data_IF_391300442776
#
_entry.id   IF_391300442776
#
_cell.length_a   1.000
_cell.length_b   1.000
_cell.length_c   1.000
_cell.angle_alpha   90.00
_cell.angle_beta   90.00
_cell.angle_gamma   90.00
#
_symmetry.space_group_name_H-M   'P 1'
#
loop_
_entity.id
_entity.type
_entity.pdbx_description
1 polymer ?
#
# COMPACT_ATOMS: atom_id res chain seq x y z
N UNK A 1 -13.37 -9.34 -11.86
CA UNK A 1 -12.50 -9.27 -11.26
C UNK A 1 -11.89 -7.65 -10.99
N UNK A 2 -12.17 -7.10 -12.01
CA UNK A 2 -12.36 -5.38 -11.67
C UNK A 2 -13.43 -4.86 -10.43
N UNK A 3 -14.48 -5.49 -10.66
CA UNK A 3 -15.62 -5.41 -10.06
C UNK A 3 -15.63 -5.31 -8.44
N UNK A 4 -14.96 -5.88 -7.93
CA UNK A 4 -14.31 -5.96 -6.54
C UNK A 4 -13.85 -4.43 -6.13
N UNK A 5 -12.60 -4.18 -6.66
CA UNK A 5 -11.92 -2.99 -6.28
C UNK A 5 -13.11 -1.59 -6.79
N UNK A 6 -13.72 -1.42 -7.66
CA UNK A 6 -14.27 -0.71 -7.65
C UNK A 6 -15.93 -0.52 -7.14
N UNK A 7 -15.66 -1.58 -6.43
CA UNK A 7 -17.09 -2.07 -5.66
C UNK A 7 -16.61 -1.29 -4.25
N UNK A 8 -15.49 -1.58 -3.30
CA UNK A 8 -14.78 -1.10 -2.47
C UNK A 8 -14.87 0.17 -2.14
N UNK A 9 -14.20 0.85 -3.55
CA UNK A 9 -14.06 2.16 -3.45
C UNK A 9 -15.56 2.48 -3.58
N UNK A 10 -17.03 2.23 -4.18
CA UNK A 10 -17.87 3.00 -4.23
C UNK A 10 -19.04 2.71 -2.66
N UNK A 11 -18.44 1.30 -1.87
CA UNK A 11 -18.73 1.26 -0.60
C UNK A 11 -18.44 2.60 0.59
N UNK A 12 -16.91 3.08 0.16
CA UNK A 12 -16.16 3.85 0.90
C UNK A 12 -16.20 5.43 0.46
N UNK A 13 -16.88 5.84 -0.83
CA UNK A 13 -17.22 6.90 -1.41
C UNK A 13 -18.42 7.01 -1.09
N UNK A 14 -19.46 6.00 -0.50
CA UNK A 14 -20.83 6.45 -0.31
C UNK A 14 -20.64 6.75 1.31
N UNK A 15 -19.30 6.50 1.91
CA UNK A 15 -19.15 7.11 3.32
C UNK A 15 -18.69 8.42 3.31
N UNK A 16 -19.46 9.50 2.72
CA UNK A 16 -19.24 10.65 2.55
C UNK A 16 -18.09 11.57 2.95
N UNK A 17 -17.06 11.39 3.89
CA UNK A 17 -16.39 12.04 4.62
C UNK A 17 -15.19 11.05 4.80
N UNK A 18 -14.83 9.74 4.44
CA UNK A 18 -13.74 8.77 4.71
C UNK A 18 -12.59 9.89 3.90
N UNK A 19 -11.60 9.85 4.74
CA UNK A 19 -10.56 10.58 4.06
C UNK A 19 -10.20 8.99 3.28
N UNK A 20 -9.93 10.08 1.82
CA UNK A 20 -10.02 8.91 0.38
C UNK A 20 -8.96 7.70 1.00
N UNK A 21 -9.96 6.36 0.83
CA UNK A 21 -9.29 5.17 0.96
C UNK A 21 -8.75 4.90 -0.32
N UNK A 22 -7.53 5.71 -0.86
CA UNK A 22 -6.77 5.55 -2.28
C UNK A 22 -6.90 4.00 -2.19
N UNK A 23 -7.75 3.23 -2.42
CA UNK A 23 -7.93 1.67 -2.84
C UNK A 23 -7.43 2.42 -4.79
N UNK A 24 -5.84 2.18 -5.06
CA UNK A 24 -5.38 2.12 -5.91
C UNK A 24 -4.13 2.96 -5.86
N UNK A 25 -3.38 2.47 -5.26
CA UNK A 25 -2.39 4.08 -5.07
C UNK A 25 -2.16 4.27 -6.77
N UNK A 26 -2.35 5.39 -7.07
CA UNK A 26 -1.98 6.10 -7.91
C UNK A 26 -0.05 6.01 -8.36
N UNK A 27 0.57 4.88 -7.92
CA UNK A 27 1.65 4.43 -7.94
C UNK A 27 1.52 2.86 -7.83
N UNK A 28 0.89 2.47 -9.01
CA UNK A 28 1.04 1.19 -9.69
C UNK A 28 2.49 0.67 -9.19
N UNK A 29 2.72 -0.25 -8.49
CA UNK A 29 4.24 -1.00 -8.56
C UNK A 29 4.30 -1.47 -9.30
N UNK A 30 5.19 -0.86 -10.65
CA UNK A 30 5.29 -1.36 -11.91
C UNK A 30 6.37 -2.82 -11.09
N UNK A 31 5.56 -3.79 -11.41
CA UNK A 31 6.55 -4.88 -10.98
C UNK A 31 7.29 -5.49 -12.77
N UNK A 32 8.56 -5.69 -12.57
CA UNK A 32 9.05 -6.50 -13.63
C UNK A 32 9.27 -7.82 -13.30
N UNK A 33 8.73 -8.71 -14.42
CA UNK A 33 8.41 -10.46 -14.06
C UNK A 33 10.09 -10.80 -13.64
N UNK A 34 11.01 -10.49 -14.33
CA UNK A 34 12.50 -10.33 -14.30
C UNK A 34 13.40 -9.83 -13.99
N UNK A 35 14.18 -10.10 -13.56
CA UNK A 35 15.58 -8.55 -13.63
C UNK A 35 15.77 -8.51 -15.00
N UNK A 36 15.92 -9.17 -16.26
CA UNK A 36 16.56 -8.86 -17.34
C UNK A 36 15.23 -8.00 -18.00
N UNK A 37 13.72 -8.31 -17.72
CA UNK A 37 12.44 -7.40 -17.94
C UNK A 37 12.57 -5.97 -17.41
N UNK A 38 13.14 -5.97 -16.45
CA UNK A 38 13.23 -4.52 -15.77
C UNK A 38 14.27 -3.91 -16.49
N UNK A 39 15.75 -4.58 -16.96
CA UNK A 39 17.16 -4.10 -17.08
C UNK A 39 16.56 -3.37 -18.60
N UNK A 40 16.13 -4.21 -19.52
CA UNK A 40 15.62 -3.54 -20.50
C UNK A 40 14.28 -2.24 -20.74
N UNK A 41 13.65 -2.49 -20.00
CA UNK A 41 12.59 -1.32 -19.93
C UNK A 41 13.06 0.20 -19.62
N UNK A 42 14.14 -0.08 -18.18
CA UNK A 42 14.62 0.80 -17.47
C UNK A 42 15.74 1.37 -18.44
N UNK A 43 16.46 0.56 -19.07
CA UNK A 43 17.41 1.13 -19.96
C UNK A 43 16.86 2.30 -21.37
N UNK A 44 15.45 1.42 -21.73
CA UNK A 44 14.78 2.12 -22.80
C UNK A 44 14.37 3.55 -22.48
N UNK A 45 13.79 3.49 -21.26
CA UNK A 45 13.33 5.20 -21.02
C UNK A 45 14.16 6.07 -20.33
N UNK A 46 15.55 5.50 -19.82
CA UNK A 46 16.65 6.16 -19.56
C UNK A 46 17.16 6.67 -20.75
N UNK A 47 17.41 5.52 -21.72
CA UNK A 47 17.62 6.70 -22.73
C UNK A 47 17.12 7.94 -23.17
N UNK A 48 16.20 7.30 -23.17
CA UNK A 48 14.79 8.25 -23.97
C UNK A 48 14.95 9.64 -22.83
N UNK A 49 15.43 9.81 -21.39
CA UNK A 49 14.95 11.09 -20.75
C UNK A 49 16.44 11.60 -21.06
N UNK A 50 17.67 10.73 -21.34
CA UNK A 50 18.61 11.33 -21.33
C UNK A 50 19.07 12.02 -22.29
N UNK A 51 18.33 11.65 -23.49
CA UNK A 51 18.47 12.23 -24.80
C UNK A 51 18.07 13.65 -24.82
N UNK A 52 17.32 13.80 -24.08
CA UNK A 52 16.83 15.33 -24.08
C UNK A 52 17.68 16.29 -23.75
N UNK A 53 18.88 16.43 -22.56
CA UNK A 53 19.00 17.28 -21.63
C UNK A 53 20.62 16.76 -22.77
N UNK A 54 20.76 16.21 -23.38
CA UNK A 54 22.02 15.79 -24.02
C UNK A 54 21.89 16.75 -25.32
N UNK A 55 20.95 16.57 -26.16
CA UNK A 55 20.28 17.58 -27.18
C UNK A 55 20.64 18.98 -26.79
N UNK A 56 20.38 19.47 -26.01
CA UNK A 56 19.91 20.43 -25.56
C UNK A 56 21.62 21.08 -25.31
N UNK A 57 22.63 19.98 -24.43
CA UNK A 57 23.81 20.63 -24.43
C UNK A 57 24.71 20.73 -25.83
N UNK A 58 24.07 19.54 -27.01
CA UNK A 58 24.67 19.71 -28.21
C UNK A 58 24.29 21.30 -28.75
N UNK A 59 23.10 21.45 -28.78
CA UNK A 59 22.80 22.70 -28.87
C UNK A 59 23.78 23.82 -28.40
N UNK A 60 23.80 23.95 -26.83
CA UNK A 60 24.69 25.03 -26.46
C UNK A 60 25.97 25.12 -27.14
N UNK A 61 26.92 23.55 -27.28
CA UNK A 61 28.12 23.74 -27.89
C UNK A 61 28.20 24.37 -29.57
N UNK A 62 27.00 24.34 -30.35
CA UNK A 62 26.73 25.06 -31.47
C UNK A 62 26.84 26.39 -31.36
N UNK A 63 26.14 26.75 -30.48
CA UNK A 63 25.93 28.37 -30.37
C UNK A 63 27.01 28.85 -29.74
N UNK A 64 27.83 28.45 -28.51
CA UNK A 64 28.52 28.89 -28.12
C UNK A 64 29.59 28.06 -27.96
N UNK A 65 30.87 27.64 -29.30
CA UNK A 65 31.41 26.87 -29.41
C UNK A 65 32.67 26.83 -27.96
N UNK A 66 32.72 26.31 -27.08
CA UNK A 66 34.34 26.15 -25.89
C UNK A 66 35.38 25.98 -26.88
N UNK A 67 36.33 26.63 -26.47
CA UNK A 67 37.63 26.09 -26.73
C UNK A 67 38.28 25.05 -26.05
N UNK A 68 37.25 24.06 -25.76
CA UNK A 68 37.67 22.71 -25.78
C UNK A 68 37.84 21.89 -26.94
N UNK A 69 39.06 20.69 -26.17
CA UNK A 69 39.08 19.59 -27.56
C UNK A 69 38.08 18.92 -28.07
N UNK A 70 37.81 19.01 -28.98
CA UNK A 70 36.68 18.16 -29.61
C UNK A 70 36.32 16.80 -28.94
N UNK A 71 37.08 16.15 -28.34
CA UNK A 71 36.45 14.85 -27.71
C UNK A 71 36.38 14.91 -26.14
N UNK A 72 36.89 16.83 -25.87
CA UNK A 72 35.89 16.85 -24.55
C UNK A 72 34.79 17.45 -24.78
N UNK A 73 34.26 18.14 -25.64
CA UNK A 73 33.10 18.19 -25.90
C UNK A 73 32.04 17.09 -26.31
N UNK A 74 32.42 16.08 -27.23
CA UNK A 74 31.84 14.72 -26.99
C UNK A 74 31.79 14.37 -25.89
N UNK A 75 32.89 13.85 -24.81
CA UNK A 75 32.48 13.17 -23.43
C UNK A 75 31.75 14.20 -22.87
N UNK A 76 31.58 15.46 -23.06
CA UNK A 76 30.70 16.26 -22.03
C UNK A 76 28.86 15.73 -22.67
N UNK A 77 28.88 15.90 -24.27
CA UNK A 77 27.86 15.18 -24.38
C UNK A 77 27.08 13.70 -23.72
N UNK A 78 27.98 13.13 -23.26
CA UNK A 78 27.62 11.74 -22.46
C UNK A 78 27.26 11.65 -21.20
N UNK A 79 27.66 12.85 -20.50
CA UNK A 79 27.69 12.59 -18.97
C UNK A 79 26.18 12.61 -18.41
N UNK A 80 25.04 13.15 -19.09
CA UNK A 80 23.68 13.11 -18.47
C UNK A 80 23.00 11.28 -18.54
N UNK A 81 24.20 10.43 -19.47
CA UNK A 81 23.83 9.13 -19.27
C UNK A 81 24.72 8.48 -18.75
N UNK A 82 26.02 8.83 -18.49
CA UNK A 82 27.07 8.37 -17.41
C UNK A 82 26.26 8.27 -16.07
N UNK A 83 25.86 9.89 -16.21
CA UNK A 83 25.07 9.75 -14.31
C UNK A 83 23.38 9.41 -14.44
N UNK A 84 22.60 9.45 -15.33
CA UNK A 84 21.76 9.28 -15.25
C UNK A 84 20.98 8.11 -15.40
N UNK A 85 21.95 6.89 -16.23
CA UNK A 85 21.52 5.56 -16.47
C UNK A 85 21.82 4.62 -14.76
N UNK A 86 23.06 4.69 -14.08
CA UNK A 86 23.01 4.23 -12.93
C UNK A 86 22.23 4.54 -11.90
N UNK A 87 21.95 5.95 -11.78
CA UNK A 87 21.08 6.50 -11.03
C UNK A 87 19.45 5.92 -11.12
N UNK A 88 19.21 5.83 -12.63
CA UNK A 88 17.71 4.95 -12.41
C UNK A 88 18.13 3.76 -12.38
N UNK A 89 19.08 2.86 -12.70
CA UNK A 89 18.79 1.47 -12.89
C UNK A 89 18.92 1.28 -10.97
N UNK A 90 19.53 2.06 -10.35
CA UNK A 90 19.26 1.63 -8.97
C UNK A 90 18.38 2.40 -7.74
N UNK A 91 17.95 2.89 -8.54
CA UNK A 91 16.13 3.73 -8.52
C UNK A 91 15.42 2.68 -8.40
N UNK A 92 14.97 2.50 -10.00
CA UNK A 92 14.30 1.28 -10.39
C UNK A 92 14.23 0.44 -9.92
N UNK A 93 15.45 -0.68 -9.56
CA UNK A 93 15.50 -1.76 -9.26
C UNK A 93 15.17 -1.49 -7.84
N UNK A 94 15.37 -0.66 -7.02
CA UNK A 94 14.96 -0.79 -5.58
C UNK A 94 13.40 -0.56 -5.22
N UNK A 95 12.23 0.15 -6.88
CA UNK A 95 11.28 0.15 -6.67
C UNK A 95 10.44 -0.67 -7.21
N UNK A 96 10.95 -1.04 -8.18
CA UNK A 96 9.97 -1.91 -9.28
C UNK A 96 10.24 -3.32 -8.58
N UNK A 97 11.44 -3.55 -8.33
CA UNK A 97 12.02 -5.00 -8.31
C UNK A 97 12.55 -5.76 -6.38
N UNK A 98 13.05 -5.17 -5.93
CA UNK A 98 12.66 -5.09 -4.66
C UNK A 98 11.75 -4.84 -3.31
N UNK A 99 11.21 -3.60 -4.08
CA UNK A 99 9.74 -3.21 -2.89
C UNK A 99 8.99 -4.30 -2.58
N UNK A 100 8.44 -4.42 -4.18
CA UNK A 100 7.53 -5.42 -4.25
C UNK A 100 7.23 -6.74 -3.76
N UNK A 101 9.11 -7.39 -4.22
CA UNK A 101 9.13 -8.41 -3.27
C UNK A 101 9.24 -8.46 -1.99
N UNK A 102 9.44 -7.16 -1.12
CA UNK A 102 9.65 -7.08 0.08
C UNK A 102 8.20 -6.77 0.54
N UNK A 103 7.08 -6.41 0.16
CA UNK A 103 5.97 -6.26 0.16
C UNK A 103 4.86 -7.26 0.06
N UNK A 104 4.99 -8.49 -0.76
CA UNK A 104 4.97 -9.56 -0.86
C UNK A 104 5.06 -10.46 0.27
N UNK A 105 6.67 -10.36 0.68
CA UNK A 105 7.31 -11.55 2.05
C UNK A 105 5.96 -10.90 3.45
N UNK A 106 6.20 -9.82 3.00
CA UNK A 106 5.09 -8.86 4.53
C UNK A 106 3.80 -9.55 4.81
N UNK A 107 3.25 -9.55 3.29
CA UNK A 107 1.74 -9.96 3.50
C UNK A 107 1.67 -11.39 3.24
N UNK A 108 3.05 -12.74 2.97
CA UNK A 108 2.50 -13.49 3.45
C UNK A 108 3.12 -13.88 4.91
N UNK A 109 3.99 -13.47 5.44
CA UNK A 109 4.48 -13.26 6.92
C UNK A 109 2.98 -12.78 7.87
N UNK A 110 2.09 -12.11 7.27
CA UNK A 110 0.92 -11.53 7.99
C UNK A 110 -0.28 -12.34 7.67
N UNK A 111 -0.49 -12.79 6.16
CA UNK A 111 -1.33 -14.16 6.02
C UNK A 111 -0.82 -15.83 6.61
N UNK A 112 0.12 -15.51 7.05
CA UNK A 112 0.63 -16.96 7.43
C UNK A 112 0.59 -16.89 9.49
N UNK A 113 0.38 -15.83 9.65
CA UNK A 113 0.57 -15.59 11.31
C UNK A 113 -0.64 -15.58 11.99
N UNK A 114 -1.44 -14.81 11.25
CA UNK A 114 -3.00 -14.09 11.43
C UNK A 114 -4.22 -14.73 11.05
N UNK A 115 -3.89 -15.09 9.37
CA UNK A 115 -5.15 -15.70 9.03
C UNK A 115 -4.88 -16.75 8.98
N UNK A 116 -4.63 -18.12 9.12
CA UNK A 116 -4.31 -19.16 9.07
C UNK A 116 -5.91 -19.74 8.31
N UNK A 117 -6.20 -20.36 7.16
CA UNK A 117 -7.01 -21.00 7.02
C UNK A 117 -8.06 -20.07 6.51
N UNK A 118 -7.55 -18.66 5.80
CA UNK A 118 -7.81 -18.20 4.91
C UNK A 118 -7.31 -18.35 3.34
N UNK A 119 -8.40 -18.07 2.57
CA UNK A 119 -7.62 -18.28 1.15
C UNK A 119 -7.28 -16.98 0.75
N UNK A 120 -6.74 -17.17 0.27
CA UNK A 120 -5.18 -15.78 -0.08
C UNK A 120 -5.42 -15.79 -1.53
N UNK A 121 -6.28 -14.01 -2.35
CA UNK A 121 -6.29 -13.90 -3.35
C UNK A 121 -5.05 -12.62 -3.98
N UNK A 122 -3.93 -12.64 -4.84
CA UNK A 122 -3.21 -11.61 -5.05
C UNK A 122 -4.16 -10.66 -6.28
N UNK A 123 -4.59 -9.37 -5.95
CA UNK A 123 -5.24 -8.66 -7.09
C UNK A 123 -5.03 -8.17 -7.61
N UNK A 124 -3.60 -7.52 -7.40
CA UNK A 124 -2.55 -6.69 -7.75
C UNK A 124 -1.27 -7.00 -7.14
N UNK A 125 -0.27 -6.74 -7.52
CA UNK A 125 1.16 -6.19 -6.82
C UNK A 125 0.89 -5.43 -5.93
N UNK A 126 1.20 -5.32 -4.21
CA UNK A 126 0.55 -4.62 -3.21
C UNK A 126 -0.90 -4.39 -2.90
N UNK A 127 -1.85 -5.44 -3.45
CA UNK A 127 -3.21 -5.61 -2.61
C UNK A 127 -3.22 -6.93 -3.11
N UNK A 128 -3.73 -7.48 -1.86
CA UNK A 128 -4.20 -8.80 -1.71
C UNK A 128 -5.56 -9.59 -0.74
N UNK A 129 -5.93 -9.94 -1.17
CA UNK A 129 -7.70 -10.18 -0.56
C UNK A 129 -7.13 -11.26 -0.10
N UNK A 130 -7.73 -11.26 1.74
CA UNK A 130 -7.87 -12.70 2.25
C UNK A 130 -9.42 -13.05 2.90
N UNK A 131 -9.93 -14.30 2.20
CA UNK A 131 -11.21 -14.74 2.16
C UNK A 131 -10.94 -15.76 3.13
N UNK A 132 -11.91 -16.05 4.46
CA UNK A 132 -12.77 -17.06 5.08
C UNK A 132 -14.25 -17.20 4.78
N UNK A 133 -14.88 -18.10 5.31
CA UNK A 133 -16.42 -18.59 5.09
C UNK A 133 -17.02 -17.34 5.21
N UNK A 134 -16.87 -16.55 6.53
CA UNK A 134 -17.72 -15.48 6.83
C UNK A 134 -16.61 -14.21 6.95
N UNK A 135 -15.62 -13.93 6.38
CA UNK A 135 -14.85 -13.28 6.39
C UNK A 135 -13.75 -12.52 5.69
N UNK A 136 -13.63 -11.41 5.15
CA UNK A 136 -13.02 -10.43 4.04
C UNK A 136 -12.15 -9.62 5.15
N UNK A 137 -10.71 -9.59 4.59
CA UNK A 137 -9.49 -8.83 5.26
C UNK A 137 -8.87 -8.67 3.61
N UNK A 138 -8.49 -7.48 3.90
CA UNK A 138 -7.44 -6.92 2.72
C UNK A 138 -6.09 -5.99 3.37
N UNK A 139 -5.31 -6.59 2.19
CA UNK A 139 -4.13 -5.97 2.57
C UNK A 139 -3.80 -5.39 1.43
N UNK A 140 -3.02 -3.73 1.78
CA UNK A 140 -2.97 -2.90 0.68
C UNK A 140 -1.04 -2.33 0.90
N UNK A 141 -0.61 -2.13 0.32
CA UNK A 141 0.38 -1.27 0.17
C UNK A 141 0.23 0.26 -0.22
N UNK A 142 0.81 1.51 0.20
CA UNK A 142 0.74 2.67 -0.33
C UNK A 142 1.67 3.43 -0.07
N UNK A 143 2.18 4.66 -0.16
CA UNK A 143 3.09 5.80 0.41
C UNK A 143 2.17 6.95 0.69
N UNK A 144 2.33 7.74 1.95
CA UNK A 144 2.38 8.52 2.28
C UNK A 144 3.67 9.69 2.69
N UNK A 145 3.67 10.70 2.18
CA UNK A 145 5.00 11.51 2.63
C UNK A 145 6.26 10.73 2.45
N UNK A 146 6.61 10.24 1.76
CA UNK A 146 7.67 9.01 1.67
C UNK A 146 7.98 7.87 2.46
N UNK A 147 6.85 7.94 3.05
CA UNK A 147 6.78 6.14 4.10
C UNK A 147 5.79 5.42 3.64
N UNK A 148 6.70 4.14 3.28
CA UNK A 148 5.81 2.87 2.79
C UNK A 148 4.89 2.26 4.07
N UNK A 149 3.79 2.11 3.94
CA UNK A 149 2.48 1.48 4.82
C UNK A 149 2.10 0.07 3.93
N UNK A 150 1.78 -0.31 5.58
CA UNK A 150 0.55 -1.48 4.75
C UNK A 150 -0.04 -0.95 5.37
N UNK A 151 -1.69 -1.27 5.11
CA UNK A 151 -3.21 -1.62 5.76
C UNK A 151 -3.76 -2.16 5.93
N UNK A 152 -3.74 -3.02 6.98
CA UNK A 152 -4.67 -4.13 6.98
C UNK A 152 -6.13 -3.52 6.99
N UNK A 153 -7.26 -3.90 6.14
CA UNK A 153 -8.73 -3.65 6.48
C UNK A 153 -9.88 -4.61 6.33
N UNK A 154 -10.53 -4.23 7.28
CA UNK A 154 -11.90 -5.22 7.43
C UNK A 154 -13.43 -4.23 7.17
N UNK A 155 -13.82 -4.53 6.77
CA UNK A 155 -15.45 -3.94 6.58
C UNK A 155 -16.48 -5.07 7.94
N UNK A 156 -16.99 -4.20 8.64
CA UNK A 156 -18.09 -4.85 9.51
C UNK A 156 -19.10 -3.94 9.32
N UNK A 157 -20.44 -4.81 10.09
CA UNK A 157 -21.52 -4.41 10.08
C UNK A 157 -22.05 -4.40 11.39
N UNK A 158 -23.09 -3.91 11.86
CA UNK A 158 -24.31 -4.17 13.08
C UNK A 158 -24.70 -5.52 12.41
N UNK A 159 -24.81 -6.22 13.92
CA UNK A 159 -25.69 -7.50 13.51
C UNK A 159 -27.01 -7.11 14.36
N UNK A 160 -27.19 -5.15 14.44
CA UNK A 160 -29.06 -5.39 14.57
C UNK A 160 -29.06 -4.19 13.55
N UNK A 161 -29.74 -4.20 12.45
CA UNK A 161 -29.82 -3.42 11.38
C UNK A 161 -30.28 -2.51 11.62
N UNK A 162 -30.77 -1.45 12.65
CA UNK A 162 -30.54 -0.31 12.40
C UNK A 162 -29.78 0.47 14.02
N UNK A 163 -28.99 -0.02 13.98
CA UNK A 163 -27.62 -0.16 15.10
C UNK A 163 -26.75 1.91 13.56
N UNK A 164 -27.01 3.02 14.66
CA UNK A 164 -26.21 3.75 13.45
C UNK A 164 -24.96 3.35 14.34
N UNK A 165 -23.61 3.43 13.49
CA UNK A 165 -22.34 3.87 13.67
C UNK A 165 -22.04 5.21 13.69
N UNK A 166 -21.46 5.91 14.65
CA UNK A 166 -20.99 7.26 15.06
C UNK A 166 -18.96 7.24 15.19
N UNK A 167 -18.60 7.74 13.96
CA UNK A 167 -17.17 7.89 13.98
C UNK A 167 -16.81 8.37 15.36
N UNK A 168 -16.59 9.46 15.68
CA UNK A 168 -16.11 9.51 17.34
C UNK A 168 -16.85 8.85 18.34
N UNK A 169 -17.98 8.17 18.16
CA UNK A 169 -18.08 7.06 19.53
C UNK A 169 -17.10 6.10 19.37
N UNK A 170 -17.34 5.76 17.68
CA UNK A 170 -15.99 4.18 17.33
C UNK A 170 -14.60 4.43 17.83
N UNK A 171 -14.32 5.80 17.30
CA UNK A 171 -12.74 6.42 17.89
C UNK A 171 -12.31 6.15 19.72
N UNK A 172 -13.29 6.79 20.46
CA UNK A 172 -13.42 6.98 22.10
C UNK A 172 -13.98 4.87 22.39
N UNK A 173 -14.62 4.69 22.10
CA UNK A 173 -14.48 2.93 22.08
C UNK A 173 -13.50 2.79 22.28
N UNK A 174 -12.68 2.85 20.88
CA UNK A 174 -11.71 1.53 20.45
C UNK A 174 -10.41 2.37 21.44
N UNK A 175 -9.91 3.41 21.52
CA UNK A 175 -9.24 3.77 22.56
C UNK A 175 -9.77 3.42 23.96
N UNK A 176 -10.78 3.37 24.61
CA UNK A 176 -11.38 2.65 26.12
C UNK A 176 -10.35 1.36 25.88
N UNK A 177 -11.20 0.51 24.55
CA UNK A 177 -11.22 -1.18 23.89
C UNK A 177 -9.57 -0.92 24.50
N UNK A 178 -8.55 -0.52 24.05
CA UNK A 178 -7.27 -0.90 23.85
C UNK A 178 -6.48 -0.61 25.09
N UNK A 179 -6.91 0.33 26.42
CA UNK A 179 -6.81 0.93 27.39
C UNK A 179 -6.98 0.14 28.70
N UNK A 180 -8.42 -0.65 28.21
CA UNK A 180 -8.44 -1.79 29.67
C UNK A 180 -8.09 -3.36 28.63
N UNK A 181 -7.78 -3.48 27.86
CA UNK A 181 -7.63 -4.85 26.86
C UNK A 181 -5.81 -4.90 27.08
N UNK A 182 -5.32 -3.29 27.29
CA UNK A 182 -3.93 -3.48 27.17
C UNK A 182 -3.27 -3.92 26.04
N UNK A 183 -3.90 -3.81 24.90
CA UNK A 183 -4.32 -3.98 23.33
C UNK A 183 -2.62 -3.12 22.71
N UNK A 184 -1.34 -3.81 22.75
CA UNK A 184 -0.29 -2.80 22.27
C UNK A 184 0.55 -3.91 21.00
N UNK A 185 1.19 -3.01 20.64
CA UNK A 185 2.00 -3.07 19.37
C UNK A 185 3.15 -2.63 19.48
N UNK A 186 4.26 -3.14 19.67
CA UNK A 186 6.01 -3.39 19.63
C UNK A 186 6.00 -2.15 20.82
N UNK A 187 4.97 -2.07 21.96
CA UNK A 187 5.28 -1.28 23.55
C UNK A 187 4.56 0.07 23.53
N UNK A 188 3.58 0.20 21.67
CA UNK A 188 2.84 1.49 22.14
C UNK A 188 1.50 0.72 21.48
N UNK A 189 0.33 1.82 21.82
CA UNK A 189 -1.12 1.56 22.58
C UNK A 189 -1.78 1.09 20.98
N UNK A 190 -2.69 0.16 20.54
CA UNK A 190 -2.57 -0.29 19.64
C UNK A 190 -3.70 0.93 18.73
N UNK A 191 -4.15 1.58 19.78
CA UNK A 191 -4.92 2.69 19.11
C UNK A 191 -4.31 3.83 18.12
N UNK A 192 -3.18 3.76 18.27
CA UNK A 192 -1.73 4.56 17.54
C UNK A 192 -1.75 4.69 15.96
N UNK A 193 -2.22 3.10 15.74
CA UNK A 193 -1.81 2.29 14.63
C UNK A 193 -3.45 2.54 13.96
N UNK A 194 -4.45 2.13 14.59
CA UNK A 194 -5.84 2.15 13.98
C UNK A 194 -6.59 3.25 13.49
N UNK A 195 -7.42 3.39 12.55
CA UNK A 195 -8.50 3.73 12.95
C UNK A 195 -10.19 3.23 12.45
N UNK A 196 -10.85 3.90 13.39
CA UNK A 196 -12.03 2.85 13.25
C UNK A 196 -13.37 4.13 12.38
N UNK A 197 -13.55 3.60 11.63
CA UNK A 197 -14.67 4.21 11.07
C UNK A 197 -15.84 3.76 10.97
N UNK A 198 -17.19 4.67 10.83
CA UNK A 198 -18.38 3.44 10.57
C UNK A 198 -18.12 2.56 9.53
N UNK A 199 -18.61 1.45 9.42
CA UNK A 199 -18.55 0.52 8.95
C UNK A 199 -17.45 -0.80 8.58
N UNK A 200 -15.97 0.40 8.68
CA UNK A 200 -14.39 -0.17 8.11
C UNK A 200 -13.81 0.08 9.27
N UNK A 201 -12.94 -0.84 9.47
CA UNK A 201 -11.93 -0.64 10.61
C UNK A 201 -10.58 -0.96 9.41
N UNK A 202 -9.37 0.23 9.87
CA UNK A 202 -8.16 -0.02 9.30
C UNK A 202 -6.83 0.41 9.90
N UNK A 203 -5.90 -0.57 9.75
CA UNK A 203 -4.58 -0.53 10.12
C UNK A 203 -3.66 -0.09 9.48
N UNK A 204 -2.85 0.90 10.10
CA UNK A 204 -1.52 1.10 9.21
C UNK A 204 -0.69 1.15 9.84
N UNK A 205 0.03 0.20 9.35
CA UNK A 205 1.61 0.01 9.44
C UNK A 205 2.81 0.36 8.58
N UNK A 206 3.83 1.15 9.25
CA UNK A 206 4.97 1.20 8.92
C UNK A 206 5.65 0.23 8.92
N UNK A 207 6.52 -0.04 6.85
CA UNK A 207 6.77 -1.19 6.86
C UNK A 207 8.12 -1.19 7.86
N UNK A 208 8.78 -0.52 8.07
CA UNK A 208 10.08 -0.07 8.94
C UNK A 208 9.45 -0.76 9.99
N UNK A 209 8.36 -0.82 11.01
CA UNK A 209 7.56 -1.84 11.72
C UNK A 209 8.42 -3.27 12.07
N UNK A 210 9.15 -3.55 12.90
CA UNK A 210 9.50 -5.43 12.64
C UNK A 210 8.21 -5.89 13.47
N UNK A 211 7.51 -6.30 13.05
CA UNK A 211 6.45 -7.72 13.72
C UNK A 211 7.08 -8.94 13.92
N UNK A 212 6.55 -9.27 14.64
CA UNK A 212 6.70 -10.83 15.05
C UNK A 212 5.48 -12.02 14.63
N UNK A 213 5.13 -13.31 14.60
CA UNK A 213 4.17 -13.45 14.30
C UNK A 213 3.26 -13.36 15.56
N UNK A 214 3.68 -13.30 16.64
CA UNK A 214 2.62 -13.27 17.76
C UNK A 214 1.78 -11.67 17.77
N UNK A 215 2.60 -10.89 17.35
CA UNK A 215 2.51 -9.35 17.59
C UNK A 215 1.28 -9.22 16.47
N UNK A 216 1.04 -10.02 14.53
CA UNK A 216 0.32 -10.19 13.85
C UNK A 216 -0.90 -10.75 14.53
N UNK A 217 -0.94 -11.90 14.81
CA UNK A 217 -1.78 -12.89 15.85
C UNK A 217 -2.52 -12.17 16.56
N UNK A 218 -2.28 -11.28 17.87
CA UNK A 218 -2.76 -10.19 18.66
C UNK A 218 -3.60 -9.34 17.54
N UNK A 219 -2.94 -8.79 16.86
CA UNK A 219 -3.82 -7.74 15.78
C UNK A 219 -4.57 -8.10 15.64
N UNK A 220 -4.98 -9.44 14.65
CA UNK A 220 -6.21 -9.66 13.89
C UNK A 220 -7.07 -9.73 16.10
N UNK A 221 -6.72 -10.54 15.95
CA UNK A 221 -7.55 -10.95 17.48
C UNK A 221 -8.23 -9.72 18.71
N UNK A 222 -7.49 -8.64 18.62
CA UNK A 222 -7.75 -7.65 18.93
C UNK A 222 -8.70 -6.81 18.23
N UNK A 223 -8.27 -7.18 17.05
CA UNK A 223 -9.42 -6.11 15.94
C UNK A 223 -10.63 -6.54 15.73
N UNK A 224 -10.77 -8.40 15.97
CA UNK A 224 -11.83 -8.81 15.64
C UNK A 224 -13.09 -8.75 17.22
N UNK A 225 -12.07 -8.76 18.28
CA UNK A 225 -12.51 -8.61 19.70
C UNK A 225 -13.47 -7.19 19.76
N UNK A 226 -12.51 -6.04 19.41
CA UNK A 226 -13.24 -5.21 19.25
C UNK A 226 -14.45 -4.97 18.63
N UNK A 227 -14.58 -5.68 17.04
CA UNK A 227 -15.64 -5.63 16.26
C UNK A 227 -16.92 -6.19 17.21
N UNK A 228 -16.49 -7.25 17.78
CA UNK A 228 -17.38 -8.17 18.73
C UNK A 228 -18.21 -7.38 19.71
N UNK A 229 -17.19 -6.73 20.43
CA UNK A 229 -17.94 -5.54 21.56
C UNK A 229 -18.87 -4.50 21.49
N UNK A 230 -18.71 -3.86 20.26
CA UNK A 230 -19.57 -3.02 19.59
C UNK A 230 -20.58 -3.81 18.85
N UNK A 231 -21.18 -4.84 19.46
CA UNK A 231 -21.96 -5.85 18.58
C UNK A 231 -22.13 -5.72 16.96
N UNK A 232 -21.15 -5.88 16.31
CA UNK A 232 -20.73 -5.55 15.21
C UNK A 232 -20.36 -7.06 14.65
N UNK A 233 -19.99 -7.43 13.00
CA UNK A 233 -19.34 -8.69 12.57
C UNK A 233 -18.50 -7.94 11.71
N UNK A 234 -17.56 -8.52 11.05
CA UNK A 234 -16.68 -8.76 9.81
C UNK A 234 -17.52 -9.52 8.71
N UNK A 235 -17.88 -8.73 7.90
CA UNK A 235 -18.55 -9.41 6.69
C UNK A 235 -17.96 -9.41 5.21
N UNK A 236 -18.64 -10.26 4.46
CA UNK A 236 -17.86 -10.16 3.01
C UNK A 236 -18.09 -9.10 2.28
N UNK A 237 -17.73 -8.45 1.20
CA UNK A 237 -17.83 -6.97 0.72
C UNK A 237 -18.94 -7.02 -0.08
N UNK A 238 -19.24 -8.86 -0.75
CA UNK A 238 -20.43 -8.99 -1.33
C UNK A 238 -21.35 -9.13 -0.69
N UNK A 239 -21.91 -9.59 0.79
CA UNK A 239 -22.64 -9.65 1.72
C UNK A 239 -23.24 -8.06 2.02
N UNK A 240 -22.35 -7.34 2.14
CA UNK A 240 -22.87 -6.04 2.59
C UNK A 240 -23.16 -4.98 1.42
N UNK A 241 -22.88 -5.46 0.24
CA UNK A 241 -23.97 -4.53 -0.83
C UNK A 241 -25.59 -5.28 -0.85
N UNK A 242 -25.52 -6.32 -0.81
CA UNK A 242 -26.94 -6.76 -0.80
C UNK A 242 -27.97 -6.74 0.42
N UNK A 243 -27.67 -6.06 1.57
CA UNK A 243 -28.26 -5.86 2.61
C UNK A 243 -28.75 -4.21 2.72
N UNK A 244 -27.85 -3.13 1.42
CA UNK A 244 -28.58 -2.15 0.98
C UNK A 244 -29.23 -1.64 0.15
N UNK A 245 -29.68 -2.68 -0.72
CA UNK A 245 -30.04 -2.29 -2.05
C UNK A 245 -31.64 -3.21 -1.77
#
# INVERSE_FOLDING_TARGET
MRHSRAYMKHVMEAADDAPLLYFGSPYSIQTYSTVKTWFVKVTEKTLLLCSFPTAIIIILLLVEPKDWPIGEQIAFCFVPFMVGMPFAWIFTFIQGYLLPKRVKRIFNEISEAAFVGFEKKELDPGYTQLLSHNEEWHLEFYQIKNRNMIALLAIFKPRIDDQELDETILEEQFKSFCEKRCAMLKNKSLAQYVNVYPYHIRVNLPMKLKLTTPDYRNLYHDLKAFVDSINCEIVLVESYSASKL
#
